data_IF_371710804091
#
_entry.id   IF_371710804091
#
_cell.length_a   1.000
_cell.length_b   1.000
_cell.length_c   1.000
_cell.angle_alpha   90.00
_cell.angle_beta   90.00
_cell.angle_gamma   90.00
#
_symmetry.space_group_name_H-M   'P 1'
#
loop_
_entity.id
_entity.type
_entity.pdbx_description
1 polymer ?
#
# COMPACT_ATOMS: atom_id res chain seq x y z
N UNK A 1 -14.89 21.24 -6.60
CA UNK A 1 -14.86 22.32 -4.93
C UNK A 1 -15.09 21.49 -4.42
N UNK A 2 -13.75 20.77 -4.00
CA UNK A 2 -14.01 19.79 -2.66
C UNK A 2 -13.78 20.72 -1.18
N UNK A 3 -15.03 20.62 -0.31
CA UNK A 3 -15.12 21.75 0.45
C UNK A 3 -14.01 20.82 1.86
N UNK A 4 -12.93 21.91 2.34
CA UNK A 4 -12.57 21.75 3.08
C UNK A 4 -12.71 21.10 4.51
N UNK A 5 -12.16 20.44 4.97
CA UNK A 5 -12.27 19.94 6.29
C UNK A 5 -12.07 21.85 7.10
N UNK A 6 -12.87 22.26 7.99
CA UNK A 6 -12.74 23.28 7.82
C UNK A 6 -12.60 22.99 9.86
N UNK A 7 -11.86 22.60 10.14
CA UNK A 7 -10.49 22.56 11.59
C UNK A 7 -9.35 22.28 10.97
N UNK A 8 -8.48 23.21 10.50
CA UNK A 8 -6.93 22.76 10.34
C UNK A 8 -5.94 23.42 11.60
N UNK A 9 -5.34 22.28 11.90
CA UNK A 9 -4.61 22.60 13.23
C UNK A 9 -3.10 21.43 13.37
N UNK A 10 -3.38 20.32 12.43
CA UNK A 10 -2.71 19.79 12.37
C UNK A 10 -1.39 19.51 11.23
N UNK A 11 0.11 19.73 11.06
CA UNK A 11 0.68 19.75 9.92
C UNK A 11 0.46 19.23 8.92
N UNK A 12 1.19 19.79 7.80
CA UNK A 12 0.90 18.37 6.47
C UNK A 12 2.73 18.51 6.57
N UNK A 13 3.18 17.12 6.17
CA UNK A 13 4.40 16.75 6.37
C UNK A 13 5.08 16.52 4.98
N UNK A 14 6.30 17.06 5.07
CA UNK A 14 6.93 16.93 3.66
C UNK A 14 7.71 15.83 3.48
N UNK A 15 7.11 14.95 2.86
CA UNK A 15 8.08 13.59 2.56
C UNK A 15 9.10 13.70 1.11
N UNK A 16 9.93 13.07 1.41
CA UNK A 16 10.96 12.61 -0.06
C UNK A 16 9.84 12.12 -0.56
N UNK A 17 10.26 12.23 -2.27
CA UNK A 17 9.76 11.89 -3.70
C UNK A 17 11.17 11.24 -4.48
N UNK A 18 11.12 9.90 -4.48
CA UNK A 18 12.05 9.47 -5.49
C UNK A 18 11.53 9.08 -6.87
N UNK A 19 11.98 9.34 -7.77
CA UNK A 19 11.67 8.99 -8.80
C UNK A 19 11.81 7.46 -9.31
N UNK A 20 10.83 6.59 -9.94
CA UNK A 20 11.28 4.96 -9.69
C UNK A 20 12.32 4.84 -10.63
N UNK A 21 12.42 5.55 -11.98
CA UNK A 21 13.28 5.36 -12.93
C UNK A 21 15.16 5.19 -12.55
N UNK A 22 15.19 6.49 -11.39
CA UNK A 22 16.28 6.78 -10.74
C UNK A 22 16.59 5.52 -9.67
N UNK A 23 15.78 4.99 -9.30
CA UNK A 23 16.01 3.82 -8.17
C UNK A 23 16.08 2.73 -9.53
N UNK A 24 15.29 2.32 -10.39
CA UNK A 24 15.63 1.69 -11.40
C UNK A 24 17.62 1.89 -11.61
N UNK A 25 18.31 2.72 -12.18
CA UNK A 25 19.04 3.13 -13.03
C UNK A 25 20.35 3.09 -11.87
N UNK A 26 19.79 2.28 -10.66
CA UNK A 26 20.90 2.61 -9.27
C UNK A 26 21.62 3.97 -8.98
N UNK A 27 20.98 5.25 -9.20
CA UNK A 27 21.09 6.59 -8.81
C UNK A 27 21.50 7.10 -7.06
N UNK A 28 22.74 6.86 -7.34
CA UNK A 28 23.34 7.06 -5.78
C UNK A 28 22.33 8.29 -4.74
N UNK A 29 22.03 9.63 -5.34
CA UNK A 29 21.47 10.37 -5.06
C UNK A 29 20.09 9.65 -5.08
N UNK A 30 18.45 9.36 -5.40
CA UNK A 30 18.05 8.61 -5.42
C UNK A 30 18.12 7.21 -4.40
N UNK A 31 19.12 6.42 -4.04
CA UNK A 31 19.13 5.74 -2.85
C UNK A 31 19.63 6.00 -1.73
N UNK A 32 20.37 7.52 -1.44
CA UNK A 32 20.52 7.83 -0.22
C UNK A 32 19.06 8.46 0.09
N UNK A 33 18.04 9.29 -0.91
CA UNK A 33 16.90 9.66 -0.44
C UNK A 33 15.97 8.64 0.32
N UNK A 34 16.21 7.36 -0.38
CA UNK A 34 15.27 5.94 -0.08
C UNK A 34 15.62 5.97 1.42
N UNK A 35 17.19 5.74 1.72
CA UNK A 35 17.82 5.06 2.38
C UNK A 35 17.10 6.19 3.63
N UNK A 36 17.59 7.33 3.31
CA UNK A 36 16.80 8.70 4.83
C UNK A 36 15.93 8.74 4.74
N UNK A 37 14.66 8.75 3.66
CA UNK A 37 13.27 8.59 4.20
C UNK A 37 12.30 7.36 4.87
N UNK A 38 12.98 6.16 4.68
CA UNK A 38 12.96 4.89 5.25
C UNK A 38 13.37 4.97 6.76
N UNK A 39 14.32 5.86 7.16
CA UNK A 39 15.28 5.90 8.22
C UNK A 39 14.25 6.54 9.21
N UNK A 40 13.85 7.70 8.40
CA UNK A 40 12.99 8.57 9.42
C UNK A 40 12.52 10.21 8.50
N UNK A 41 11.26 9.88 8.11
CA UNK A 41 10.25 9.17 9.18
C UNK A 41 9.74 7.93 9.06
N UNK A 42 10.52 7.00 8.69
CA UNK A 42 9.90 5.89 7.89
C UNK A 42 8.85 5.93 6.78
N UNK A 43 8.93 6.97 6.09
CA UNK A 43 7.96 7.28 5.21
C UNK A 43 8.53 8.22 3.90
N UNK A 44 8.53 7.53 2.80
CA UNK A 44 9.00 8.64 1.50
C UNK A 44 7.44 8.21 0.22
N UNK A 45 7.69 8.77 -0.84
CA UNK A 45 6.80 8.61 -1.99
C UNK A 45 7.71 8.38 -3.44
N UNK A 46 7.17 7.31 -3.80
CA UNK A 46 7.45 7.24 -5.18
C UNK A 46 6.57 7.08 -6.62
N UNK A 47 7.44 8.21 -7.16
CA UNK A 47 6.78 8.40 -8.60
C UNK A 47 7.04 7.30 -9.50
N UNK A 48 5.83 7.62 -9.84
CA UNK A 48 5.23 5.92 -10.96
C UNK A 48 5.09 6.61 -12.14
N UNK A 49 4.99 7.90 -12.54
CA UNK A 49 4.87 8.60 -13.64
C UNK A 49 6.05 8.42 -14.87
N UNK A 50 5.85 7.23 -15.42
CA UNK A 50 6.93 6.50 -16.47
C UNK A 50 6.01 6.22 -17.84
N UNK A 51 6.74 6.04 -18.35
CA UNK A 51 6.43 5.50 -19.81
C UNK A 51 6.57 4.04 -19.46
N UNK A 52 7.35 3.52 -18.98
CA UNK A 52 7.57 2.37 -18.80
C UNK A 52 6.13 1.45 -17.50
N UNK A 53 6.05 2.57 -16.85
CA UNK A 53 4.77 2.23 -16.01
C UNK A 53 3.30 2.42 -16.31
N UNK A 54 2.93 2.42 -17.47
CA UNK A 54 1.41 3.10 -17.96
C UNK A 54 0.58 2.29 -17.51
N UNK A 55 0.82 0.74 -17.87
CA UNK A 55 -0.13 -0.06 -17.54
C UNK A 55 -0.32 -0.37 -16.25
N UNK A 56 0.43 -0.07 -15.46
CA UNK A 56 0.18 -0.41 -13.77
C UNK A 56 -0.60 1.03 -13.90
N UNK A 57 -0.10 2.37 -14.09
CA UNK A 57 -1.11 3.54 -14.08
C UNK A 57 -2.75 3.07 -14.36
N UNK A 58 -3.17 2.22 -15.52
CA UNK A 58 -4.24 2.10 -15.91
C UNK A 58 -5.09 0.84 -14.89
N UNK A 59 -3.90 -0.10 -14.36
CA UNK A 59 -4.32 -1.30 -13.39
C UNK A 59 -4.84 -0.59 -12.29
N UNK A 60 -4.52 0.88 -11.67
CA UNK A 60 -4.50 1.29 -10.63
C UNK A 60 -5.83 2.36 -10.06
N UNK A 61 -6.36 2.95 -11.72
CA UNK A 61 -7.14 3.12 -12.03
C UNK A 61 -8.37 2.15 -12.13
N UNK A 62 -8.32 1.19 -12.56
CA UNK A 62 -9.09 0.15 -12.13
C UNK A 62 -9.77 -0.45 -11.33
N UNK A 63 -8.80 -0.69 -10.43
CA UNK A 63 -8.46 -1.30 -9.06
C UNK A 63 -9.12 -0.80 -7.85
N UNK A 64 -9.32 0.45 -8.41
CA UNK A 64 -10.07 1.74 -7.56
C UNK A 64 -11.33 1.94 -7.79
N UNK A 65 -11.67 1.99 -9.21
CA UNK A 65 -13.44 1.28 -9.76
C UNK A 65 -13.88 0.27 -9.03
N UNK A 66 -12.85 -0.82 -9.12
CA UNK A 66 -12.98 -2.08 -8.85
C UNK A 66 -13.36 -2.38 -7.00
N UNK A 67 -12.60 -1.78 -6.46
CA UNK A 67 -12.87 -1.23 -5.21
C UNK A 67 -14.12 -0.82 -4.59
N UNK A 68 -14.55 0.20 -5.18
CA UNK A 68 -15.88 0.97 -5.07
C UNK A 68 -16.74 0.60 -5.46
N UNK A 69 -16.73 -0.53 -6.26
CA UNK A 69 -17.80 -1.53 -7.17
C UNK A 69 -18.04 -2.44 -5.88
N UNK A 70 -17.45 -3.34 -5.59
CA UNK A 70 -17.18 -3.77 -4.63
C UNK A 70 -17.63 -3.86 -3.33
N UNK A 71 -17.68 -2.81 -2.35
CA UNK A 71 -17.80 -2.38 -1.39
C UNK A 71 -19.45 -1.95 -1.66
N UNK A 72 -19.90 -1.04 -2.68
CA UNK A 72 -21.41 -1.22 -3.35
C UNK A 72 -22.27 -2.39 -3.13
N UNK A 73 -21.50 -3.67 -3.14
CA UNK A 73 -22.64 -4.60 -3.32
C UNK A 73 -23.51 -5.22 -1.82
N UNK A 74 -24.33 -5.27 -2.05
CA UNK A 74 -25.15 -6.31 -0.65
C UNK A 74 -24.37 -6.03 0.34
N UNK A 75 -24.38 -5.83 1.52
CA UNK A 75 -24.42 -6.02 2.89
C UNK A 75 -23.63 -7.50 3.38
N UNK A 76 -24.93 -8.58 2.87
CA UNK A 76 -25.25 -10.08 3.02
C UNK A 76 -23.83 -10.56 2.03
N UNK A 77 -23.58 -10.21 0.71
CA UNK A 77 -22.70 -10.72 -0.37
C UNK A 77 -21.31 -10.44 0.16
N UNK A 78 -20.91 -8.74 1.13
CA UNK A 78 -20.00 -8.92 1.25
C UNK A 78 -19.42 -9.67 2.46
N UNK A 79 -20.63 -9.56 3.54
CA UNK A 79 -20.47 -10.81 4.73
C UNK A 79 -19.44 -12.32 4.64
N UNK A 80 -20.67 -12.64 2.92
CA UNK A 80 -20.42 -13.90 2.91
C UNK A 80 -18.75 -14.64 2.30
N UNK A 81 -17.53 -13.42 1.96
CA UNK A 81 -16.33 -13.62 1.63
C UNK A 81 -15.47 -13.25 3.07
N UNK A 82 -15.82 -13.34 3.81
CA UNK A 82 -14.70 -13.70 5.20
C UNK A 82 -14.69 -15.22 5.51
N UNK A 83 -13.38 -14.97 5.52
CA UNK A 83 -12.70 -16.23 5.91
C UNK A 83 -11.91 -16.38 7.68
N UNK A 84 -12.67 -17.66 8.03
CA UNK A 84 -12.34 -17.31 9.32
C UNK A 84 -11.54 -18.25 9.65
N UNK A 85 -11.09 -19.34 9.19
CA UNK A 85 -9.71 -20.22 9.03
C UNK A 85 -8.90 -19.80 8.83
N UNK A 86 -8.46 -18.35 8.39
CA UNK A 86 -7.02 -17.78 7.54
C UNK A 86 -7.51 -16.31 8.01
N UNK A 87 -8.24 -15.78 8.72
CA UNK A 87 -9.10 -14.29 9.06
C UNK A 87 -8.53 -13.37 8.02
N UNK A 88 -9.28 -13.85 6.59
CA UNK A 88 -9.18 -13.02 5.46
C UNK A 88 -10.30 -12.97 5.11
N UNK A 89 -10.53 -11.84 3.87
CA UNK A 89 -11.51 -11.85 3.10
C UNK A 89 -12.07 -10.16 3.42
N UNK A 90 -13.70 -10.46 3.70
CA UNK A 90 -14.22 -9.01 3.94
C UNK A 90 -14.49 -8.96 5.57
N UNK A 91 -13.89 -7.55 5.94
CA UNK A 91 -14.20 -7.20 7.83
C UNK A 91 -14.59 -6.07 7.95
N UNK A 92 -15.33 -5.69 8.78
CA UNK A 92 -16.22 -4.72 8.73
C UNK A 92 -15.21 -3.78 10.16
N UNK A 93 -14.70 -2.89 10.14
CA UNK A 93 -13.71 -2.27 10.97
C UNK A 93 -14.59 -0.91 11.79
N UNK A 94 -14.25 -0.39 13.00
CA UNK A 94 -15.23 0.58 13.40
C UNK A 94 -15.02 1.50 12.35
N UNK A 95 -16.13 2.21 11.60
CA UNK A 95 -16.30 3.30 11.00
C UNK A 95 -15.68 3.15 9.72
N UNK A 96 -15.19 2.07 9.49
CA UNK A 96 -14.61 1.59 7.93
C UNK A 96 -14.78 0.21 7.52
N UNK A 97 -14.78 -0.18 6.31
CA UNK A 97 -14.96 -1.80 5.95
C UNK A 97 -13.46 -2.13 5.35
N UNK A 98 -13.06 -3.12 5.00
CA UNK A 98 -11.77 -3.98 4.61
C UNK A 98 -11.84 -4.93 3.78
N UNK A 99 -11.11 -5.33 2.67
CA UNK A 99 -11.75 -6.92 1.90
C UNK A 99 -9.73 -7.04 1.71
N UNK A 100 -9.42 -8.06 2.33
CA UNK A 100 -7.77 -8.83 1.76
C UNK A 100 -7.65 -9.78 1.15
N UNK A 101 -6.34 -10.15 0.38
CA UNK A 101 -6.63 -11.22 -0.39
C UNK A 101 -5.33 -11.36 -0.54
N UNK A 102 -4.53 -12.55 -0.45
CA UNK A 102 -2.73 -13.02 -0.87
C UNK A 102 -2.74 -12.66 -2.26
N UNK A 103 -1.50 -12.61 -2.90
CA UNK A 103 -1.08 -12.69 -4.27
C UNK A 103 -1.00 -14.28 -4.11
N UNK A 104 -0.73 -15.51 -3.27
CA UNK A 104 -0.89 -16.41 -3.52
C UNK A 104 -2.21 -17.61 -4.00
N UNK A 105 -3.49 -16.64 -3.17
CA UNK A 105 -4.29 -17.00 -3.33
C UNK A 105 -5.23 -16.38 -4.67
N UNK A 106 -4.37 -15.29 -5.39
CA UNK A 106 -4.79 -15.05 -6.66
C UNK A 106 -4.45 -15.79 -7.71
N UNK A 107 -3.21 -17.02 -7.82
CA UNK A 107 -2.93 -17.81 -8.34
C UNK A 107 -3.70 -19.33 -7.95
N UNK A 108 -4.54 -19.26 -7.22
CA UNK A 108 -5.03 -20.62 -6.37
C UNK A 108 -6.66 -20.61 -7.41
N UNK A 109 -6.83 -21.40 -8.09
CA UNK A 109 -8.13 -21.37 -9.42
C UNK A 109 -9.32 -21.80 -8.23
N UNK A 110 -9.10 -22.33 -7.17
CA UNK A 110 -9.59 -23.50 -6.42
C UNK A 110 -10.48 -21.94 -5.17
N UNK A 111 -9.25 -21.23 -4.85
CA UNK A 111 -9.61 -20.14 -3.67
C UNK A 111 -10.28 -18.74 -4.85
N UNK A 112 -10.86 -18.96 -5.60
CA UNK A 112 -11.35 -18.13 -6.84
C UNK A 112 -11.50 -16.93 -5.69
N UNK A 113 -11.63 -15.28 -6.54
CA UNK A 113 -11.99 -14.06 -6.21
C UNK A 113 -13.24 -13.88 -5.90
N UNK A 114 -13.85 -13.35 -5.35
CA UNK A 114 -15.24 -13.55 -4.74
C UNK A 114 -16.10 -12.79 -5.44
N UNK A 115 -17.08 -12.89 -5.75
CA UNK A 115 -18.20 -12.03 -6.30
C UNK A 115 -17.46 -11.54 -7.91
N UNK A 116 -17.72 -10.11 -7.46
CA UNK A 116 -17.18 -9.09 -8.68
C UNK A 116 -15.59 -9.52 -9.67
N UNK A 117 -14.72 -9.67 -7.68
CA UNK A 117 -13.42 -9.70 -7.95
C UNK A 117 -13.12 -10.73 -9.00
N UNK A 118 -13.36 -11.62 -9.11
CA UNK A 118 -13.56 -12.97 -10.25
C UNK A 118 -13.35 -12.27 -11.43
N UNK A 119 -14.66 -11.09 -12.02
CA UNK A 119 -14.64 -11.01 -13.21
C UNK A 119 -12.96 -10.29 -13.91
N UNK A 120 -12.40 -9.90 -12.59
CA UNK A 120 -11.24 -9.18 -12.87
C UNK A 120 -9.92 -9.32 -12.21
N UNK A 121 -10.04 -10.81 -12.21
CA UNK A 121 -8.60 -11.39 -11.82
C UNK A 121 -7.55 -10.93 -12.59
N UNK A 122 -7.55 -11.09 -13.91
CA UNK A 122 -5.82 -10.76 -14.83
C UNK A 122 -5.72 -9.42 -14.53
N UNK A 123 -6.24 -8.33 -13.92
CA UNK A 123 -6.13 -7.09 -13.82
C UNK A 123 -5.22 -7.05 -12.69
N UNK A 124 -6.59 -7.42 -11.50
CA UNK A 124 -5.44 -7.62 -10.11
C UNK A 124 -4.28 -8.55 -10.40
N UNK A 125 -4.12 -9.93 -10.83
CA UNK A 125 -2.76 -10.53 -10.82
C UNK A 125 -1.96 -9.44 -11.76
N UNK A 126 -2.22 -8.81 -12.50
CA UNK A 126 -1.03 -7.90 -13.27
C UNK A 126 -0.81 -6.85 -12.58
N UNK A 127 -1.45 -6.28 -11.92
CA UNK A 127 -1.68 -5.26 -10.53
C UNK A 127 -0.77 -5.69 -9.64
N UNK A 128 -1.10 -7.11 -9.12
CA UNK A 128 -0.26 -7.85 -7.84
C UNK A 128 1.34 -7.79 -8.18
N UNK A 129 1.33 -8.69 -9.30
CA UNK A 129 2.59 -8.66 -9.89
C UNK A 129 3.86 -7.53 -9.95
N UNK A 130 3.05 -6.31 -10.65
CA UNK A 130 3.74 -5.17 -10.50
C UNK A 130 4.28 -4.35 -9.32
N UNK A 131 3.40 -4.44 -8.39
CA UNK A 131 3.30 -3.86 -7.23
C UNK A 131 4.63 -4.73 -6.44
N UNK A 132 5.31 -6.17 -6.69
CA UNK A 132 5.46 -6.89 -6.45
C UNK A 132 7.33 -6.66 -6.77
N UNK A 133 7.27 -6.95 -8.06
CA UNK A 133 8.29 -6.05 -8.83
C UNK A 133 8.95 -4.66 -8.51
N UNK A 134 7.98 -3.46 -8.08
CA UNK A 134 8.61 -2.30 -7.52
C UNK A 134 9.00 -2.59 -6.10
N UNK A 135 8.14 -3.27 -5.04
CA UNK A 135 8.87 -3.95 -3.95
C UNK A 135 10.18 -4.24 -3.69
N UNK A 136 10.45 -5.74 -4.95
CA UNK A 136 11.72 -5.90 -4.77
C UNK A 136 12.99 -4.78 -5.24
N UNK A 137 12.95 -3.90 -6.07
CA UNK A 137 13.59 -2.86 -6.91
C UNK A 137 13.73 -2.13 -5.62
N UNK A 138 12.85 -1.31 -4.73
CA UNK A 138 13.21 -0.81 -3.85
C UNK A 138 13.85 -1.67 -2.23
N UNK A 139 13.40 -2.51 -2.28
CA UNK A 139 14.25 -3.84 -1.03
C UNK A 139 15.68 -3.89 -1.83
N UNK A 140 15.86 -4.43 -2.60
CA UNK A 140 17.42 -4.09 -3.45
C UNK A 140 18.11 -3.45 -3.38
N UNK A 141 17.75 -1.59 -3.66
CA UNK A 141 17.88 -0.77 -3.14
C UNK A 141 18.52 -0.17 -2.07
N UNK A 142 17.44 -0.24 -0.73
CA UNK A 142 17.76 -0.22 0.79
C UNK A 142 18.94 -1.00 1.00
N UNK A 143 18.52 -2.48 0.59
CA UNK A 143 19.69 -3.53 1.05
C UNK A 143 21.28 -2.89 0.31
N UNK A 144 21.20 -2.78 -0.70
CA UNK A 144 22.64 -1.87 -1.06
C UNK A 144 23.21 -1.08 -0.42
N UNK A 145 22.22 0.33 0.20
CA UNK A 145 22.61 1.29 0.72
C UNK A 145 23.36 1.15 2.02
N UNK A 146 22.36 -0.45 2.65
CA UNK A 146 22.64 -0.60 4.28
C UNK A 146 23.92 -1.30 4.19
N UNK A 147 24.81 -1.84 2.75
CA UNK A 147 26.05 -2.38 2.94
C UNK A 147 25.43 -3.87 2.97
N UNK A 148 24.24 -4.22 3.16
CA UNK A 148 24.06 -5.76 3.38
C UNK A 148 24.54 -6.63 1.99
N UNK A 149 24.71 -7.95 2.55
CA UNK A 149 25.53 -8.96 1.89
C UNK A 149 24.97 -9.48 0.94
N UNK A 150 25.64 -10.30 0.06
CA UNK A 150 25.17 -11.27 -0.74
C UNK A 150 24.29 -12.13 -0.32
N UNK A 151 24.30 -12.67 1.07
CA UNK A 151 23.31 -13.61 1.68
C UNK A 151 21.82 -12.76 2.16
N UNK A 152 21.68 -11.55 1.87
CA UNK A 152 20.57 -10.80 2.00
C UNK A 152 20.14 -10.25 0.67
N UNK A 153 21.10 -10.18 -0.45
CA UNK A 153 20.52 -10.09 -1.66
C UNK A 153 19.37 -11.48 -2.13
N UNK A 154 20.33 -12.24 -1.57
CA UNK A 154 19.62 -13.78 -2.24
C UNK A 154 18.53 -14.24 -1.19
N UNK A 155 18.16 -13.48 -0.16
CA UNK A 155 16.71 -13.36 0.85
C UNK A 155 15.59 -13.19 -0.02
N UNK A 156 16.25 -12.22 -0.76
CA UNK A 156 15.56 -10.91 -1.19
C UNK A 156 14.88 -11.19 -2.71
N UNK A 157 16.07 -12.39 -3.44
CA UNK A 157 15.64 -13.35 -4.29
C UNK A 157 14.74 -14.52 -4.23
N UNK A 158 15.00 -14.90 -3.19
CA UNK A 158 14.30 -16.30 -2.57
C UNK A 158 13.10 -15.61 -2.41
N UNK A 159 12.26 -14.15 -2.23
CA UNK A 159 11.10 -14.14 -1.61
C UNK A 159 10.00 -14.83 -2.64
N UNK A 160 10.83 -14.83 -3.88
CA UNK A 160 9.44 -15.60 -4.98
C UNK A 160 8.93 -17.30 -4.72
N UNK A 161 10.28 -17.93 -4.12
CA UNK A 161 10.41 -19.20 -4.01
C UNK A 161 9.50 -19.51 -2.40
N UNK A 162 9.26 -18.94 -2.00
CA UNK A 162 8.65 -19.52 -0.44
C UNK A 162 7.15 -18.36 -0.45
N UNK A 163 6.24 -19.05 0.23
CA UNK A 163 4.84 -19.17 0.29
C UNK A 163 5.16 -17.42 0.79
N UNK A 164 4.02 -16.44 0.47
CA UNK A 164 4.46 -14.80 0.99
C UNK A 164 3.17 -14.58 1.68
N UNK A 165 2.87 -14.18 2.63
CA UNK A 165 1.58 -13.62 3.13
C UNK A 165 1.26 -12.07 2.21
N UNK A 166 1.97 -11.69 1.34
CA UNK A 166 2.03 -10.17 0.49
C UNK A 166 0.79 -10.50 -0.15
N UNK A 167 -0.27 -9.41 -0.15
CA UNK A 167 -1.60 -9.09 -0.29
C UNK A 167 -2.10 -7.29 -1.07
N UNK A 168 -3.26 -7.60 -1.62
CA UNK A 168 -3.78 -6.69 -1.75
C UNK A 168 -5.32 -6.63 -0.50
N UNK A 169 -5.14 -5.29 -0.33
CA UNK A 169 -6.16 -5.31 1.06
C UNK A 169 -6.86 -3.89 0.14
N UNK A 170 -8.46 -3.66 0.10
CA UNK A 170 -9.10 -2.40 -0.09
C UNK A 170 -9.80 -2.21 1.28
N UNK A 171 -9.68 -1.06 1.48
CA UNK A 171 -10.46 -0.02 2.51
C UNK A 171 -11.29 0.44 1.85
N UNK A 172 -12.85 1.03 2.91
CA UNK A 172 -13.70 2.10 2.03
C UNK A 172 -14.05 2.63 3.85
N UNK A 173 -13.72 4.30 4.00
CA UNK A 173 -14.48 4.72 5.00
C UNK A 173 -15.47 5.98 4.67
N UNK A 174 -16.38 6.49 5.27
CA UNK A 174 -16.76 7.17 4.98
C UNK A 174 -15.97 9.02 4.62
N UNK A 175 -16.40 9.27 3.71
CA UNK A 175 -15.72 10.75 4.27
C UNK A 175 -16.72 11.94 5.54
N UNK A 176 -15.73 11.98 6.63
CA UNK A 176 -16.03 12.82 7.12
C UNK A 176 -16.05 14.35 7.37
N UNK A 177 -16.30 15.19 7.85
CA UNK A 177 -16.30 17.04 7.68
C UNK A 177 -15.30 17.13 9.28
N UNK A 178 -15.59 16.01 9.84
CA UNK A 178 -15.00 16.12 11.34
C UNK A 178 -13.91 15.81 11.63
N UNK A 179 -12.61 15.67 12.28
CA UNK A 179 -11.94 14.54 12.75
C UNK A 179 -12.04 13.97 13.85
N UNK A 180 -13.40 14.55 14.58
CA UNK A 180 -13.73 13.75 15.99
C UNK A 180 -14.99 13.12 15.73
N UNK A 181 -15.27 12.77 14.42
CA UNK A 181 -16.47 11.62 14.11
C UNK A 181 -15.55 10.84 13.19
N UNK A 182 -14.33 10.28 13.02
CA UNK A 182 -13.60 9.55 12.67
C UNK A 182 -13.03 8.69 14.10
N UNK A 183 -12.95 7.50 13.62
CA UNK A 183 -12.78 6.16 14.77
C UNK A 183 -11.02 6.42 14.45
N UNK A 184 -10.19 5.93 15.77
CA UNK A 184 -9.31 6.14 16.04
C UNK A 184 -8.51 4.81 15.20
N UNK A 185 -8.01 5.12 14.04
CA UNK A 185 -7.24 3.98 13.16
C UNK A 185 -6.17 3.82 13.56
N UNK A 186 -5.32 4.47 14.44
CA UNK A 186 -3.97 4.16 14.69
C UNK A 186 -3.31 2.84 14.85
N UNK A 187 -2.08 2.44 14.07
CA UNK A 187 -1.70 1.21 14.36
C UNK A 187 -0.03 1.53 13.06
N UNK A 188 0.47 0.41 13.18
CA UNK A 188 1.26 -0.02 12.30
C UNK A 188 1.28 -1.16 11.17
N UNK A 189 1.59 -1.80 9.84
CA UNK A 189 1.25 -2.45 9.15
C UNK A 189 2.15 -3.55 9.89
N UNK A 190 2.12 -4.97 9.97
CA UNK A 190 2.52 -5.80 10.33
C UNK A 190 4.03 -6.46 8.99
N UNK A 191 3.63 -6.25 7.92
CA UNK A 191 4.79 -6.12 7.02
C UNK A 191 5.90 -5.61 6.97
N UNK A 192 6.45 -5.83 5.60
CA UNK A 192 7.84 -5.51 5.86
C UNK A 192 8.18 -3.89 4.83
N UNK A 193 7.62 -3.78 4.03
CA UNK A 193 6.59 -2.92 3.06
C UNK A 193 5.37 -2.78 2.88
N UNK A 194 5.08 -1.44 2.84
CA UNK A 194 3.50 -0.90 2.40
C UNK A 194 3.68 -0.28 1.37
N UNK A 195 2.91 -0.59 0.13
CA UNK A 195 2.38 0.57 -0.87
C UNK A 195 0.73 1.36 -0.71
N UNK A 196 0.81 2.50 -0.29
CA UNK A 196 -0.38 2.72 -0.23
C UNK A 196 -0.68 3.92 -1.46
N UNK A 197 -2.05 3.46 -1.97
CA UNK A 197 -2.51 4.49 -2.98
C UNK A 197 -3.71 5.51 -2.10
N UNK A 198 -4.12 6.24 -1.44
CA UNK A 198 -5.01 7.18 -1.25
C UNK A 198 -5.26 8.34 -2.15
N UNK A 199 -6.13 8.44 -2.97
CA UNK A 199 -6.20 10.14 -3.50
C UNK A 199 -6.92 10.92 -2.64
N UNK A 200 -7.32 10.97 -1.50
CA UNK A 200 -7.92 11.75 -0.68
C UNK A 200 -7.18 12.34 0.05
N UNK A 201 -7.17 13.19 1.55
CA UNK A 201 -6.47 13.15 2.34
C UNK A 201 -7.47 12.75 3.50
N UNK A 202 -6.76 11.70 3.40
CA UNK A 202 -7.30 10.35 4.17
C UNK A 202 -6.26 9.89 5.64
N UNK A 203 -4.93 10.01 5.50
CA UNK A 203 -3.68 9.89 6.30
C UNK A 203 -2.98 10.35 7.58
N UNK A 204 -2.82 10.30 8.60
CA UNK A 204 -1.80 11.06 9.07
C UNK A 204 -0.93 10.03 9.43
N UNK A 205 0.81 10.58 10.23
CA UNK A 205 1.72 10.01 10.33
C UNK A 205 2.19 10.48 11.26
N UNK A 206 2.98 9.70 12.26
CA UNK A 206 3.09 10.24 13.23
C UNK A 206 5.14 10.44 13.09
N UNK A 207 5.86 11.44 13.43
CA UNK A 207 7.07 11.68 13.14
C UNK A 207 7.65 11.26 14.98
N UNK A 208 8.78 9.74 14.28
CA UNK A 208 9.04 9.97 16.00
C UNK A 208 10.07 10.53 16.47
N UNK A 209 10.89 11.55 15.84
CA UNK A 209 11.53 12.11 16.15
C UNK A 209 10.91 13.59 17.42
N UNK A 210 9.67 13.96 16.81
CA UNK A 210 9.28 15.32 17.09
C UNK A 210 7.57 14.13 18.05
N UNK A 211 7.23 13.37 17.94
CA UNK A 211 6.27 12.80 18.34
C UNK A 211 5.20 13.59 17.98
N UNK A 212 5.07 14.05 16.85
CA UNK A 212 3.51 14.69 16.46
C UNK A 212 2.74 14.15 14.97
N UNK A 213 1.78 14.43 15.13
CA UNK A 213 0.94 13.83 14.00
C UNK A 213 0.82 15.16 12.63
N UNK A 214 1.16 14.37 11.52
CA UNK A 214 0.90 15.60 10.49
C UNK A 214 0.36 14.76 9.24
N UNK A 215 -0.70 15.70 8.55
CA UNK A 215 -0.89 14.88 7.40
C UNK A 215 -0.04 14.61 6.36
N UNK A 216 -0.39 13.82 5.55
CA UNK A 216 0.21 13.20 4.29
C UNK A 216 -0.70 13.89 3.14
N UNK A 217 -0.20 14.59 2.58
CA UNK A 217 -1.14 15.14 1.29
C UNK A 217 -1.00 14.29 -0.09
N UNK A 218 -2.15 13.80 -0.65
CA UNK A 218 -1.65 12.97 -1.60
C UNK A 218 -1.22 13.70 -3.00
N UNK A 219 0.11 12.61 -3.43
CA UNK A 219 0.41 13.20 -5.04
C UNK A 219 0.02 12.38 -5.76
N UNK A 220 -0.94 12.32 -6.89
CA UNK A 220 -1.18 12.13 -8.11
C UNK A 220 -0.14 10.77 -8.73
N UNK A 221 -0.23 10.15 -9.44
CA UNK A 221 0.88 9.12 -10.05
C UNK A 221 1.95 8.62 -9.12
N UNK A 222 1.80 9.53 -7.92
CA UNK A 222 2.99 8.45 -6.42
C UNK A 222 2.24 8.05 -5.80
N UNK A 223 3.30 7.10 -5.42
CA UNK A 223 2.65 5.72 -4.17
C UNK A 223 3.76 6.13 -2.73
N UNK A 224 2.34 6.50 -1.37
CA UNK A 224 3.31 5.80 -0.67
C UNK A 224 3.64 4.76 0.01
N UNK A 225 5.14 4.83 0.27
CA UNK A 225 5.56 3.95 1.58
C UNK A 225 6.22 3.87 2.45
N UNK A 226 5.14 3.35 3.17
CA UNK A 226 5.36 2.82 4.98
C UNK A 226 6.30 2.21 4.70
N UNK A 227 7.48 2.90 5.60
CA UNK A 227 8.55 1.45 6.33
C UNK A 227 8.76 0.52 7.35
N UNK A 228 7.51 -0.89 7.66
CA UNK A 228 7.62 -1.25 8.64
C UNK A 228 8.59 -1.99 9.38
N UNK A 229 8.92 -1.74 10.96
CA UNK A 229 9.31 -2.61 11.75
C UNK A 229 8.99 -3.51 12.11
N UNK A 230 8.04 -4.28 11.00
CA UNK A 230 7.28 -5.22 11.19
C UNK A 230 8.35 -6.73 11.61
N UNK A 231 7.76 -8.02 12.06
CA UNK A 231 8.54 -9.24 12.57
C UNK A 231 7.86 -9.95 11.29
N UNK A 232 7.85 -9.72 10.23
CA UNK A 232 7.21 -10.75 9.29
C UNK A 232 7.40 -9.90 7.80
N UNK A 233 7.84 -11.04 7.18
CA UNK A 233 8.35 -10.94 5.72
C UNK A 233 7.79 -10.59 4.70
N UNK A 234 6.35 -9.88 5.12
CA UNK A 234 5.44 -9.64 3.90
C UNK A 234 5.05 -7.86 3.35
N UNK A 235 4.80 -8.27 1.85
CA UNK A 235 4.19 -7.10 1.61
C UNK A 235 2.70 -6.64 1.71
N UNK A 236 2.41 -5.38 2.51
CA UNK A 236 0.83 -5.15 2.17
C UNK A 236 1.04 -4.01 1.54
N UNK A 237 -0.37 -4.53 0.50
CA UNK A 237 -0.53 -3.62 -0.51
C UNK A 237 -1.76 -2.89 0.06
N UNK A 238 -1.96 -1.49 0.66
CA UNK A 238 -3.32 -1.33 0.79
C UNK A 238 -3.91 0.16 -0.11
N UNK A 239 -4.54 -0.30 -0.45
CA UNK A 239 -6.05 1.08 -1.76
C UNK A 239 -7.22 1.17 -0.62
N UNK A 240 -7.20 2.46 -0.16
CA UNK A 240 -7.79 3.29 1.12
C UNK A 240 -9.05 4.59 -0.55
#
# INVERSE_FOLDING_TARGET
MTQLCSQQKAPVTCLKTIDIEKIISNDPGAAKDLLEGAECPGFFFVNLRTASLKDLQADIETVFQLSNEYFSQPQGEKDSHFRDNIDRGYKRGKGYESFEIACDELKDEELAFPGILAEHKVVLAHFTKQCDLITKIILHSLSNSLGLQDDDQRQIANLDVKPSPSGVKFISAPTSARLENTPDTTHTDGGLLTLLWCPQWSSQILDPRTNTWSWVEHKEGHVLFPVNAGNTTGLVLTIE
#
